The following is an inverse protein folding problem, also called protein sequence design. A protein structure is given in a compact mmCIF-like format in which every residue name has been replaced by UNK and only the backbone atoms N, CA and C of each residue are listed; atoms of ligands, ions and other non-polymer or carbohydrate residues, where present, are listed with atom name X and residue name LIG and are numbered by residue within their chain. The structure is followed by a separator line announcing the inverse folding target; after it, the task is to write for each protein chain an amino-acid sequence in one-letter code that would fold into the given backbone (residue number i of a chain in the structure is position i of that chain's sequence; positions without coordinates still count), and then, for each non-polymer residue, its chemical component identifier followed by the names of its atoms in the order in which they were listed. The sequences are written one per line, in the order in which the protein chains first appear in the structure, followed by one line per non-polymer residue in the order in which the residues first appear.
data_IF_018696269298
#
_entry.id   IF_018696269298
#
_cell.length_a   1.000
_cell.length_b   1.000
_cell.length_c   1.000
_cell.angle_alpha   90.00
_cell.angle_beta   90.00
_cell.angle_gamma   90.00
#
_symmetry.space_group_name_H-M   'P 1'
#
loop_
_entity.id
_entity.type
_entity.pdbx_description
1 polymer ?
#
# COMPACT_ATOMS: atom_id res chain seq x y z
N UNK A 1 5.69 -14.09 -13.41
CA UNK A 1 4.23 -13.91 -13.97
C UNK A 1 3.22 -13.91 -13.00
N UNK A 2 2.81 -14.75 -11.66
CA UNK A 2 1.88 -14.93 -11.05
C UNK A 2 2.23 -13.79 -10.08
N UNK A 3 2.98 -13.08 -9.35
CA UNK A 3 2.99 -12.11 -8.73
C UNK A 3 3.05 -10.95 -9.51
N UNK A 4 3.17 -10.40 -10.89
CA UNK A 4 2.47 -9.75 -11.62
C UNK A 4 0.93 -9.51 -11.93
N UNK A 5 0.60 -10.89 -11.76
CA UNK A 5 -0.91 -11.37 -12.20
C UNK A 5 -1.54 -10.44 -10.70
N UNK A 6 -1.47 -11.15 -9.43
CA UNK A 6 -1.62 -10.11 -8.43
C UNK A 6 -1.73 -9.39 -8.58
N UNK A 7 -0.61 -8.44 -8.56
CA UNK A 7 -0.54 -6.70 -8.32
C UNK A 7 -1.46 -5.97 -9.17
N UNK A 8 -1.51 -6.71 -10.59
CA UNK A 8 -1.94 -5.84 -11.47
C UNK A 8 -3.61 -6.14 -10.80
N UNK A 9 -3.99 -7.42 -10.37
CA UNK A 9 -5.57 -8.01 -10.31
C UNK A 9 -5.84 -6.55 -9.17
N UNK A 10 -5.20 -6.56 -7.72
CA UNK A 10 -4.90 -6.17 -6.59
C UNK A 10 -5.10 -4.58 -6.85
N UNK A 11 -4.24 -4.19 -7.54
CA UNK A 11 -4.08 -2.93 -7.86
C UNK A 11 -5.71 -2.08 -8.60
N UNK A 12 -6.02 -2.44 -9.34
CA UNK A 12 -6.51 -2.13 -10.63
C UNK A 12 -8.24 -2.53 -9.80
N UNK A 13 -8.50 -3.47 -8.86
CA UNK A 13 -9.48 -3.70 -7.42
C UNK A 13 -9.47 -2.31 -6.65
N UNK A 14 -8.29 -2.10 -6.61
CA UNK A 14 -8.38 -1.12 -5.20
C UNK A 14 -8.52 0.35 -5.96
N UNK A 15 -8.10 0.43 -7.12
CA UNK A 15 -8.41 1.76 -7.98
C UNK A 15 -9.62 1.48 -8.08
N UNK A 16 -10.75 0.91 -8.62
CA UNK A 16 -11.54 0.85 -9.07
C UNK A 16 -13.12 1.02 -7.75
N UNK A 17 -12.59 0.41 -6.48
CA UNK A 17 -13.20 0.59 -5.20
C UNK A 17 -12.90 1.40 -4.82
N UNK A 18 -11.53 2.21 -4.69
CA UNK A 18 -11.71 3.70 -4.22
C UNK A 18 -12.52 4.66 -4.88
N UNK A 19 -13.05 4.55 -6.77
CA UNK A 19 -13.72 5.42 -6.86
C UNK A 19 -14.76 5.36 -6.67
N UNK A 20 -15.43 4.52 -6.40
CA UNK A 20 -16.89 4.04 -6.64
C UNK A 20 -17.46 4.25 -4.60
N UNK A 21 -16.03 4.21 -3.35
CA UNK A 21 -16.22 4.12 -2.22
C UNK A 21 -17.05 5.54 -1.81
N UNK A 22 -18.00 5.71 -1.46
CA UNK A 22 -18.20 7.00 -0.52
C UNK A 22 -17.52 7.05 1.25
N UNK A 23 -17.02 6.00 1.74
CA UNK A 23 -16.03 6.27 2.60
C UNK A 23 -14.32 7.12 2.15
N UNK A 24 -14.49 8.02 3.45
CA UNK A 24 -13.42 8.76 3.56
C UNK A 24 -12.27 8.34 4.09
N UNK A 25 -11.18 7.55 3.26
CA UNK A 25 -10.27 6.94 3.71
C UNK A 25 -8.96 8.02 4.16
N UNK A 26 -8.92 9.14 3.78
CA UNK A 26 -8.44 10.17 3.47
C UNK A 26 -8.05 10.44 5.03
N UNK A 27 -8.68 10.15 6.06
CA UNK A 27 -9.04 10.81 7.54
C UNK A 27 -7.85 9.43 8.39
N UNK A 28 -7.61 8.73 7.56
CA UNK A 28 -7.47 7.24 8.49
C UNK A 28 -5.58 7.35 8.53
N UNK A 29 -4.82 8.39 8.10
CA UNK A 29 -3.73 8.39 8.52
C UNK A 29 -3.25 8.22 9.63
N UNK A 30 -3.67 8.51 10.31
CA UNK A 30 -2.71 8.27 11.84
C UNK A 30 -3.08 7.12 12.40
N UNK A 31 -3.50 5.91 12.04
CA UNK A 31 -4.15 5.13 12.15
C UNK A 31 -2.53 3.98 11.34
N UNK A 32 -2.70 4.47 9.94
CA UNK A 32 -1.16 3.85 9.06
C UNK A 32 -0.35 4.20 10.11
N UNK A 33 0.05 5.42 10.63
CA UNK A 33 1.29 5.88 11.00
C UNK A 33 1.70 4.60 11.69
N UNK A 34 0.43 4.48 12.67
CA UNK A 34 1.07 3.02 13.78
C UNK A 34 0.31 1.99 13.63
N UNK A 35 0.42 1.74 12.42
CA UNK A 35 0.03 -0.19 11.65
C UNK A 35 1.80 0.05 11.00
N UNK A 36 2.24 0.78 10.22
CA UNK A 36 3.34 1.56 10.02
C UNK A 36 4.86 1.40 11.14
N UNK A 37 4.61 1.65 12.06
CA UNK A 37 5.47 1.58 13.69
C UNK A 37 5.58 -0.19 14.04
N UNK A 38 4.09 -0.44 14.16
CA UNK A 38 3.99 -1.79 14.55
C UNK A 38 4.93 -2.75 13.10
N UNK A 39 5.08 -2.38 12.21
CA UNK A 39 5.23 -3.03 11.00
C UNK A 39 7.34 -2.68 10.92
N UNK A 40 7.36 -1.70 11.32
CA UNK A 40 8.85 -1.49 11.43
C UNK A 40 9.41 -2.45 12.58
N UNK A 41 8.82 -2.50 13.84
CA UNK A 41 9.26 -3.34 14.63
C UNK A 41 9.05 -4.99 14.31
N UNK A 42 8.23 -5.23 13.85
CA UNK A 42 8.07 -6.40 13.41
C UNK A 42 9.37 -6.99 12.04
N UNK A 43 9.33 -6.03 11.50
CA UNK A 43 10.44 -6.16 10.65
C UNK A 43 12.17 -6.70 11.13
N UNK A 44 12.29 -5.27 12.33
CA UNK A 44 13.31 -5.98 13.01
C UNK A 44 13.57 -6.96 13.73
N UNK A 45 12.41 -8.09 14.11
CA UNK A 45 12.21 -9.19 14.63
C UNK A 45 12.76 -10.27 13.59
N UNK A 46 12.12 -9.69 12.29
CA UNK A 46 12.37 -10.86 11.22
C UNK A 46 13.95 -11.02 10.71
N UNK A 47 14.27 -9.49 10.83
CA UNK A 47 15.78 -9.62 10.62
C UNK A 47 16.61 -10.52 11.66
N UNK A 48 16.07 -10.75 12.67
CA UNK A 48 16.80 -11.29 14.03
C UNK A 48 16.99 -12.62 14.30
N UNK A 49 15.45 -13.30 13.70
CA UNK A 49 15.00 -14.38 13.86
C UNK A 49 15.20 -14.99 12.45
N UNK A 50 15.79 -14.85 10.89
CA UNK A 50 15.50 -15.35 10.00
C UNK A 50 15.18 -16.32 9.61
N UNK A 51 14.03 -16.17 9.72
CA UNK A 51 12.79 -17.70 9.87
C UNK A 51 11.94 -16.90 8.24
N UNK A 52 11.84 -18.04 7.21
CA UNK A 52 11.61 -17.64 6.06
C UNK A 52 10.34 -17.77 6.24
N UNK A 53 9.35 -18.27 7.55
CA UNK A 53 7.99 -18.47 7.20
C UNK A 53 7.87 -16.73 8.25
N UNK A 54 8.30 -16.69 9.31
CA UNK A 54 8.34 -15.11 9.72
C UNK A 54 8.70 -13.71 8.34
N UNK A 55 9.72 -14.10 7.42
CA UNK A 55 9.58 -13.22 6.07
C UNK A 55 8.16 -13.25 5.12
N UNK A 56 7.46 -14.78 5.02
CA UNK A 56 6.74 -14.50 4.22
C UNK A 56 5.66 -13.88 4.53
N UNK A 57 5.13 -14.33 6.14
CA UNK A 57 4.00 -13.52 6.84
C UNK A 57 4.51 -11.90 6.61
N UNK A 58 5.72 -11.60 6.85
CA UNK A 58 5.80 -9.92 7.09
C UNK A 58 5.61 -9.45 5.35
N UNK A 59 6.28 -10.02 4.44
CA UNK A 59 5.69 -9.59 3.34
C UNK A 59 4.69 -9.05 3.13
N UNK A 60 3.30 -10.37 3.50
CA UNK A 60 2.05 -10.43 3.48
C UNK A 60 1.52 -9.02 4.03
N UNK A 61 2.16 -8.89 5.27
CA UNK A 61 1.25 -7.39 5.82
C UNK A 61 1.64 -6.51 5.44
N UNK A 62 3.26 -6.26 4.47
CA UNK A 62 3.85 -4.94 4.14
C UNK A 62 2.88 -4.96 2.85
N UNK A 63 2.66 -5.94 2.07
CA UNK A 63 1.69 -5.78 1.03
C UNK A 63 0.33 -5.08 1.08
N UNK A 64 0.10 -5.71 2.07
CA UNK A 64 -1.64 -5.44 2.44
C UNK A 64 -1.73 -4.26 3.25
N UNK A 65 -0.68 -3.30 3.78
CA UNK A 65 -0.75 -1.96 4.06
C UNK A 65 -0.48 -1.09 2.99
N UNK A 66 0.03 -1.47 1.90
CA UNK A 66 0.56 -0.54 0.88
C UNK A 66 -0.60 -0.77 0.00
N UNK A 67 -1.46 -1.91 -0.20
CA UNK A 67 -2.55 -1.86 -0.74
C UNK A 67 -3.67 -0.50 0.15
N UNK A 68 -3.70 -0.45 1.36
CA UNK A 68 -4.26 0.30 2.10
C UNK A 68 -3.86 1.75 1.78
N UNK A 69 -2.69 2.20 1.70
CA UNK A 69 -1.75 3.18 0.77
C UNK A 69 -2.39 3.67 -0.48
N UNK A 70 -2.67 2.99 -1.16
CA UNK A 70 -2.69 3.00 -2.55
C UNK A 70 -4.10 3.06 -2.46
N UNK A 71 -5.38 2.88 -1.78
CA UNK A 71 -6.68 3.58 -1.70
C UNK A 71 -6.73 4.90 -1.50
N UNK A 72 -5.87 5.32 -0.42
CA UNK A 72 -5.79 6.60 0.29
C UNK A 72 -5.38 7.69 -0.97
N UNK A 73 -3.99 7.30 -1.02
CA UNK A 73 -3.61 8.12 -2.24
C UNK A 73 -4.44 8.40 -3.75
N UNK A 74 -5.11 6.67 -3.81
CA UNK A 74 -6.01 6.95 -5.37
C UNK A 74 -6.97 8.33 -4.39
N UNK A 75 -7.90 8.27 -3.45
CA UNK A 75 -8.24 9.29 -3.04
C UNK A 75 -8.19 10.42 -3.45
N UNK A 76 -6.93 10.80 -2.26
CA UNK A 76 -6.46 12.33 -2.07
C UNK A 76 -5.63 12.74 -3.69
N UNK A 77 -5.89 11.86 -4.94
CA UNK A 77 -5.37 12.39 -6.56
C UNK A 77 -6.69 12.51 -7.10
N UNK A 78 -7.94 11.58 -6.87
CA UNK A 78 -9.06 12.35 -7.05
C UNK A 78 -9.93 13.65 -6.68
N UNK A 79 -9.42 13.89 -5.29
CA UNK A 79 -9.98 14.87 -4.53
C UNK A 79 -11.75 14.63 -4.35
N UNK A 80 -12.47 15.91 -3.36
CA UNK A 80 -13.57 15.84 -3.05
C UNK A 80 -13.45 15.08 -2.30
N UNK A 81 -12.92 14.43 -1.44
CA UNK A 81 -12.60 14.19 0.53
C UNK A 81 -11.99 15.46 0.92
N UNK A 82 -11.92 15.10 2.54
CA UNK A 82 -11.32 16.31 3.32
C UNK A 82 -9.82 16.80 2.88
N UNK A 83 -8.82 15.41 2.28
CA UNK A 83 -7.79 16.10 1.76
C UNK A 83 -7.92 15.68 0.42
N UNK A 84 -7.20 16.53 -0.41
CA UNK A 84 -7.15 16.52 -1.66
C UNK A 84 -5.77 17.62 -2.64
N UNK A 85 -4.99 16.56 -3.61
CA UNK A 85 -3.50 17.10 -3.81
C UNK A 85 -3.78 18.30 -4.83
N UNK A 86 -3.20 19.55 -4.75
CA UNK A 86 -3.68 20.25 -5.81
C UNK A 86 -2.57 19.87 -7.44
N UNK A 87 -4.01 19.71 -8.23
CA UNK A 87 -3.89 19.77 -9.76
C UNK A 87 -1.95 19.74 -10.39
N UNK A 88 -1.46 21.09 -9.98
CA UNK A 88 -0.07 21.35 -10.17
C UNK A 88 0.66 20.18 -9.73
N UNK A 89 0.30 19.45 -8.76
CA UNK A 89 1.62 18.37 -8.20
C UNK A 89 1.22 16.75 -8.66
N UNK A 90 0.99 16.82 -10.03
CA UNK A 90 0.60 15.61 -10.05
C UNK A 90 1.89 14.58 -10.63
N UNK A 91 3.16 15.41 -10.69
CA UNK A 91 4.07 14.37 -10.79
C UNK A 91 4.61 13.92 -9.37
N UNK A 92 4.19 14.63 -8.28
CA UNK A 92 4.12 14.18 -6.78
C UNK A 92 3.24 13.07 -6.52
N UNK A 93 1.66 13.13 -7.15
CA UNK A 93 0.15 12.78 -7.16
C UNK A 93 1.03 10.94 -8.10
N UNK A 94 1.62 11.20 -9.29
CA UNK A 94 2.18 9.83 -9.78
C UNK A 94 2.65 9.08 -9.23
N UNK A 95 4.00 10.09 -8.38
CA UNK A 95 5.56 8.79 -7.65
C UNK A 95 4.77 8.48 -6.47
N UNK A 96 3.66 8.93 -5.67
CA UNK A 96 3.23 8.28 -4.71
C UNK A 96 2.66 6.83 -5.18
N UNK A 97 1.73 6.80 -6.29
CA UNK A 97 1.02 5.54 -6.85
C UNK A 97 1.73 4.78 -7.33
N UNK A 98 3.12 4.94 -7.86
CA UNK A 98 4.56 4.60 -8.05
C UNK A 98 4.59 3.52 -7.29
N UNK A 99 4.95 4.36 -5.96
CA UNK A 99 5.70 4.05 -4.86
C UNK A 99 5.06 2.82 -4.40
N UNK A 100 3.64 2.86 -3.82
CA UNK A 100 2.55 1.89 -3.77
C UNK A 100 2.68 0.66 -4.50
N UNK A 101 2.26 0.69 -5.99
CA UNK A 101 2.12 -0.23 -6.73
C UNK A 101 3.73 -1.14 -6.73
N UNK A 102 4.71 -0.46 -6.78
CA UNK A 102 5.76 -1.55 -6.95
C UNK A 102 6.17 -1.76 -5.80
N UNK A 103 6.05 -1.47 -4.12
CA UNK A 103 6.00 -1.81 -3.25
C UNK A 103 4.77 -3.29 -2.92
N UNK A 104 3.81 -3.04 -3.43
CA UNK A 104 2.86 -4.13 -3.47
C UNK A 104 3.48 -5.80 -4.52
N UNK A 105 4.21 -4.78 -5.33
CA UNK A 105 4.95 -5.78 -6.27
C UNK A 105 5.99 -6.42 -5.69
N UNK A 106 6.85 -5.80 -5.50
CA UNK A 106 8.17 -6.17 -4.41
C UNK A 106 7.79 -7.43 -3.39
N UNK A 107 6.64 -7.19 -2.51
CA UNK A 107 6.22 -8.15 -1.12
C UNK A 107 5.62 -9.14 -1.81
N UNK A 108 4.39 -8.82 -2.93
CA UNK A 108 3.87 -10.19 -3.08
C UNK A 108 4.63 -11.02 -4.30
N UNK A 109 5.85 -10.43 -4.77
CA UNK A 109 6.75 -11.38 -4.88
C UNK A 109 7.91 -11.81 -4.11
N UNK A 110 7.83 -11.56 -2.87
CA UNK A 110 9.08 -12.05 -2.05
C UNK A 110 8.20 -13.02 -0.90
N UNK A 111 6.75 -13.04 -1.41
CA UNK A 111 6.00 -13.95 -0.65
C UNK A 111 6.32 -15.68 -1.49
N UNK A 112 7.37 -15.40 -2.77
CA UNK A 112 7.24 -16.74 -3.41
C UNK A 112 8.93 -16.85 -3.34
N UNK A 113 9.77 -15.97 -2.84
CA UNK A 113 11.02 -16.10 -2.77
C UNK A 113 11.59 -16.44 -1.03
#
# INVERSE_FOLDING_TARGET
LIAIGITVFVCFGITLFSFQTKYDFTSCFGILFVMLLVLLCCGIVCIVTLSRIMFTIYAGLVAAIFSIFLVINTQLIMGGKRHEINPEDHVYASLMLYIDIAHIFMYVLAVWY
#
